data_IF_947464790622
#
_entry.id   IF_947464790622
#
_cell.length_a   1.000
_cell.length_b   1.000
_cell.length_c   1.000
_cell.angle_alpha   90.00
_cell.angle_beta   90.00
_cell.angle_gamma   90.00
#
_symmetry.space_group_name_H-M   'P 1'
#
loop_
_entity.id
_entity.type
_entity.pdbx_description
1 polymer ?
#
# COMPACT_ATOMS: atom_id res chain seq x y z
N UNK A 1 -12.12 -15.73 3.51
CA UNK A 1 -13.75 -15.61 3.90
C UNK A 1 -14.30 -14.38 3.57
N UNK A 2 -13.60 -13.42 4.78
CA UNK A 2 -14.36 -11.98 5.09
C UNK A 2 -13.93 -11.48 4.08
N UNK A 3 -13.05 -11.22 3.53
CA UNK A 3 -12.33 -10.45 1.74
C UNK A 3 -13.41 -10.32 0.57
N UNK A 4 -14.09 -11.73 0.70
CA UNK A 4 -15.09 -12.20 -0.52
C UNK A 4 -16.45 -11.96 0.00
N UNK A 5 -16.66 -11.69 1.21
CA UNK A 5 -18.27 -10.85 1.82
C UNK A 5 -17.94 -9.68 1.01
N UNK A 6 -17.24 -8.66 1.61
CA UNK A 6 -16.77 -7.11 0.83
C UNK A 6 -16.88 -6.99 -0.52
N UNK A 7 -16.49 -8.35 -1.11
CA UNK A 7 -16.15 -8.44 -2.57
C UNK A 7 -17.61 -8.90 -3.40
N UNK A 8 -18.29 -9.19 -2.22
CA UNK A 8 -19.86 -10.00 -2.92
C UNK A 8 -20.62 -9.02 -2.39
N UNK A 9 -20.71 -8.10 -1.62
CA UNK A 9 -21.45 -7.00 -1.34
C UNK A 9 -21.08 -5.36 -2.51
N UNK A 10 -20.02 -5.64 -3.28
CA UNK A 10 -19.59 -4.36 -4.20
C UNK A 10 -19.06 -3.01 -3.38
N UNK A 11 -18.63 -3.41 -2.05
CA UNK A 11 -18.04 -2.67 -1.27
C UNK A 11 -16.52 -2.06 -1.30
N UNK A 12 -16.18 -1.85 -2.57
CA UNK A 12 -14.93 -1.48 -2.72
C UNK A 12 -13.90 -0.75 -1.71
N UNK A 13 -14.43 0.59 -1.59
CA UNK A 13 -13.72 1.63 -0.55
C UNK A 13 -13.95 0.90 0.83
N UNK A 14 -14.88 0.51 1.09
CA UNK A 14 -14.52 -0.41 2.66
C UNK A 14 -13.37 -1.56 2.88
N UNK A 15 -13.39 -2.51 1.69
CA UNK A 15 -12.51 -3.39 1.33
C UNK A 15 -11.12 -2.73 0.91
N UNK A 16 -11.35 -1.32 0.24
CA UNK A 16 -9.86 -0.56 0.00
C UNK A 16 -9.33 -0.18 1.35
N UNK A 17 -10.11 0.28 2.35
CA UNK A 17 -10.18 0.77 3.67
C UNK A 17 -9.19 -0.29 4.99
N UNK A 18 -9.75 -1.49 4.51
CA UNK A 18 -9.58 -2.45 5.52
C UNK A 18 -7.79 -3.28 4.66
N UNK A 19 -7.57 -2.94 3.48
CA UNK A 19 -6.90 -3.19 3.19
C UNK A 19 -5.18 -2.18 3.00
N UNK A 20 -5.75 -0.92 3.11
CA UNK A 20 -4.74 -0.12 3.14
C UNK A 20 -4.72 0.68 5.05
N UNK A 21 -5.18 1.89 5.02
CA UNK A 21 -4.70 2.56 5.99
C UNK A 21 -5.26 1.94 7.56
N UNK A 22 -6.30 0.64 7.56
CA UNK A 22 -6.33 0.01 8.33
C UNK A 22 -5.50 -1.31 8.70
N UNK A 23 -4.39 -1.59 7.76
CA UNK A 23 -3.21 -2.51 7.79
C UNK A 23 -1.93 -2.50 7.60
N UNK A 24 -1.67 -1.82 6.65
CA UNK A 24 -0.32 -1.61 6.62
C UNK A 24 0.34 -0.69 5.69
N UNK A 25 -0.66 0.53 5.22
CA UNK A 25 -0.16 1.58 4.73
C UNK A 25 -0.09 2.63 5.75
N UNK A 26 1.38 3.10 5.83
CA UNK A 26 2.33 3.50 6.93
C UNK A 26 1.78 5.00 6.89
N UNK A 27 2.29 5.67 5.36
CA UNK A 27 1.89 7.16 5.67
C UNK A 27 0.34 7.42 5.66
N UNK A 28 -0.13 6.41 5.14
CA UNK A 28 -2.24 7.13 4.89
C UNK A 28 -2.65 6.88 6.74
N UNK A 29 -2.23 5.92 6.96
CA UNK A 29 -2.17 5.57 8.40
C UNK A 29 -2.42 6.57 9.58
N UNK A 30 -1.61 7.05 9.00
CA UNK A 30 -1.09 8.60 9.82
C UNK A 30 -1.99 9.61 9.99
N UNK A 31 -1.75 10.09 8.38
CA UNK A 31 -2.83 11.00 7.70
C UNK A 31 -4.41 10.31 8.46
N UNK A 32 -4.70 9.72 8.29
CA UNK A 32 -6.53 9.08 8.82
C UNK A 32 -6.31 9.40 10.03
N UNK A 33 -5.32 8.93 11.11
CA UNK A 33 -5.31 9.18 12.46
C UNK A 33 -5.19 11.23 12.46
N UNK A 34 -4.67 11.74 11.96
CA UNK A 34 -4.74 13.20 12.01
C UNK A 34 -5.85 13.88 11.88
N UNK A 35 -6.47 13.18 10.42
CA UNK A 35 -7.96 13.37 9.94
C UNK A 35 -8.95 13.23 11.10
N UNK A 36 -8.83 11.82 11.93
CA UNK A 36 -10.05 11.80 12.74
C UNK A 36 -9.80 12.32 13.94
N UNK A 37 -8.75 13.06 14.47
CA UNK A 37 -8.27 14.23 15.57
C UNK A 37 -9.07 15.42 15.22
N UNK A 38 -8.82 16.18 13.74
CA UNK A 38 -9.08 17.21 13.16
C UNK A 38 -10.99 17.26 12.62
N UNK A 39 -11.29 15.67 12.90
CA UNK A 39 -12.48 16.09 12.21
C UNK A 39 -12.57 16.28 10.85
N UNK A 40 -11.29 16.46 10.00
CA UNK A 40 -11.07 16.82 8.55
C UNK A 40 -11.84 15.24 7.67
N UNK A 41 -11.87 15.04 6.35
CA UNK A 41 -12.57 14.29 5.26
C UNK A 41 -10.82 13.48 5.18
N UNK A 42 -11.00 11.89 5.76
CA UNK A 42 -10.44 11.53 5.08
C UNK A 42 -10.12 10.89 3.87
N UNK A 43 -8.32 11.16 3.40
CA UNK A 43 -8.18 10.91 1.83
C UNK A 43 -7.56 9.62 1.11
N UNK A 44 -8.38 9.55 0.20
CA UNK A 44 -8.13 8.12 -0.34
C UNK A 44 -6.29 7.74 -0.54
N UNK A 45 -5.53 6.61 0.04
CA UNK A 45 -4.49 6.36 0.17
C UNK A 45 -3.77 6.45 -1.54
N UNK A 46 -2.49 7.13 -1.45
CA UNK A 46 -1.62 7.44 -2.70
C UNK A 46 -0.83 6.36 -2.71
N UNK A 47 -0.47 5.41 -3.73
CA UNK A 47 0.48 4.72 -3.64
C UNK A 47 0.23 3.17 -3.06
N UNK A 48 1.29 2.08 -3.53
CA UNK A 48 0.70 0.96 -2.50
C UNK A 48 1.19 0.41 -1.69
N UNK A 49 0.39 -0.39 -0.75
CA UNK A 49 0.40 -1.08 0.49
C UNK A 49 2.12 -1.71 0.78
N UNK A 50 2.38 -1.23 1.93
CA UNK A 50 4.22 -1.90 2.40
C UNK A 50 4.29 -3.02 2.21
N UNK A 51 3.39 -4.19 2.16
CA UNK A 51 2.65 -5.70 1.81
C UNK A 51 3.08 -6.11 0.07
N UNK A 52 2.58 -5.21 -0.67
CA UNK A 52 2.98 -5.44 -1.83
C UNK A 52 4.58 -4.65 -2.36
N UNK A 53 4.83 -3.57 -1.23
CA UNK A 53 6.17 -3.40 -1.65
C UNK A 53 7.30 -4.50 -1.43
N UNK A 54 7.04 -5.15 -0.40
CA UNK A 54 7.81 -6.52 0.55
C UNK A 54 7.83 -7.90 -0.76
N UNK A 55 6.39 -7.46 -1.11
CA UNK A 55 6.20 -8.84 -2.13
C UNK A 55 7.07 -8.58 -3.69
N UNK A 56 7.02 -7.27 -4.07
CA UNK A 56 8.44 -7.26 -5.12
C UNK A 56 9.79 -7.58 -5.01
N UNK A 57 10.16 -6.81 -3.68
CA UNK A 57 11.55 -7.11 -3.19
C UNK A 57 11.52 -8.64 -3.16
N UNK A 58 10.59 -9.65 -2.54
CA UNK A 58 10.85 -10.93 -2.42
C UNK A 58 11.22 -11.63 -3.72
N UNK A 59 9.73 -10.99 -4.66
CA UNK A 59 10.60 -11.62 -5.98
C UNK A 59 11.17 -11.23 -6.63
N UNK A 60 12.14 -10.14 -6.55
CA UNK A 60 13.51 -9.77 -7.00
C UNK A 60 14.65 -10.75 -6.52
N UNK A 61 14.17 -11.21 -4.95
CA UNK A 61 15.88 -12.17 -4.64
C UNK A 61 15.55 -12.99 -5.39
N UNK A 62 14.61 -13.61 -5.77
CA UNK A 62 14.30 -14.91 -6.69
C UNK A 62 15.19 -14.31 -8.68
N UNK A 63 15.41 -13.60 -8.51
CA UNK A 63 15.77 -12.93 -10.22
C UNK A 63 14.36 -12.35 -10.81
N UNK A 64 13.60 -12.34 -10.04
CA UNK A 64 12.00 -12.18 -10.89
C UNK A 64 11.91 -10.78 -11.10
N UNK A 65 11.29 -9.96 -12.34
CA UNK A 65 11.39 -8.64 -11.98
C UNK A 65 10.14 -8.15 -12.79
N UNK A 66 9.61 -7.84 -11.60
CA UNK A 66 7.59 -7.19 -11.59
C UNK A 66 8.15 -5.65 -12.54
N UNK A 67 7.99 -5.63 -13.48
CA UNK A 67 7.34 -4.22 -14.54
C UNK A 67 6.95 -3.62 -14.10
N UNK A 68 6.29 -2.94 -13.30
CA UNK A 68 5.23 -2.20 -13.06
C UNK A 68 5.08 -0.83 -12.62
N UNK A 69 4.53 0.17 -13.81
CA UNK A 69 4.60 1.88 -13.82
C UNK A 69 4.35 2.04 -12.48
N UNK A 70 3.74 1.71 -11.49
CA UNK A 70 2.88 2.18 -10.36
C UNK A 70 3.61 2.41 -9.18
N UNK A 71 4.53 1.36 -9.39
CA UNK A 71 6.12 1.56 -8.16
C UNK A 71 7.31 2.78 -8.72
N UNK A 72 6.76 3.73 -8.31
CA UNK A 72 7.75 5.15 -8.82
C UNK A 72 9.33 4.43 -9.07
N UNK A 73 9.74 4.31 -9.62
CA UNK A 73 11.43 4.10 -9.67
C UNK A 73 12.27 4.94 -8.49
N UNK A 74 11.67 5.93 -8.11
CA UNK A 74 12.61 6.58 -7.48
C UNK A 74 12.90 5.83 -5.95
N UNK A 75 11.60 4.84 -5.50
CA UNK A 75 11.75 3.81 -4.36
C UNK A 75 12.89 2.41 -4.30
N UNK A 76 13.50 2.59 -6.10
CA UNK A 76 14.11 1.31 -6.19
C UNK A 76 15.47 1.46 -6.35
N UNK A 77 16.26 2.87 -6.00
CA UNK A 77 17.48 3.03 -5.86
C UNK A 77 17.70 2.45 -4.37
N UNK A 78 18.11 1.02 -4.69
CA UNK A 78 19.38 0.68 -3.22
C UNK A 78 20.45 1.24 -3.67
N UNK A 79 20.62 2.52 -2.83
CA UNK A 79 22.05 2.87 -2.83
C UNK A 79 23.17 1.63 -2.53
N UNK A 80 23.80 1.63 -3.86
CA UNK A 80 25.01 0.79 -3.48
C UNK A 80 26.30 1.70 -3.32
N UNK A 81 26.26 1.82 -2.39
CA UNK A 81 27.51 2.22 -1.85
C UNK A 81 29.03 1.30 -2.52
N UNK A 82 29.10 1.59 -3.35
CA UNK A 82 30.18 1.02 -3.46
C UNK A 82 31.87 1.24 -2.80
N UNK A 83 32.02 0.44 -2.28
CA UNK A 83 33.40 0.04 -1.47
C UNK A 83 34.84 0.30 -2.57
#
# INVERSE_FOLDING_TARGET
MEVWALEGFGVAHILQEMLTYKSDHITARQEVLGATIIGSTVFNPEGAPESFRLLVREQRSLALELNHFLVSGKNFQINKKEA
#
